data_IF_602863449508
#
_entry.id   IF_602863449508
#
_cell.length_a   1.000
_cell.length_b   1.000
_cell.length_c   1.000
_cell.angle_alpha   90.00
_cell.angle_beta   90.00
_cell.angle_gamma   90.00
#
_symmetry.space_group_name_H-M   'P 1'
#
loop_
_entity.id
_entity.type
_entity.pdbx_description
1 polymer ?
#
# COMPACT_ATOMS: atom_id res chain seq x y z
N UNK A 1 25.85 6.00 -10.80
CA UNK A 1 25.13 5.24 -10.93
C UNK A 1 24.33 4.64 -9.48
N UNK A 2 24.10 5.21 -8.10
CA UNK A 2 24.18 4.65 -6.84
C UNK A 2 22.73 4.94 -6.79
N UNK A 3 22.04 6.16 -7.71
CA UNK A 3 20.82 6.45 -7.89
C UNK A 3 19.77 5.88 -8.06
N UNK A 4 20.08 4.88 -8.94
CA UNK A 4 19.09 3.71 -9.44
C UNK A 4 18.55 2.88 -8.87
N UNK A 5 19.05 2.05 -7.78
CA UNK A 5 19.18 0.93 -7.60
C UNK A 5 18.42 1.23 -5.75
N UNK A 6 18.70 2.49 -5.71
CA UNK A 6 18.29 2.83 -3.95
C UNK A 6 16.54 3.37 -4.96
N UNK A 7 15.76 3.84 -5.68
CA UNK A 7 15.38 4.28 -6.61
C UNK A 7 14.36 3.12 -6.54
N UNK A 8 14.86 1.86 -7.26
CA UNK A 8 14.13 0.56 -7.44
C UNK A 8 13.77 0.12 -6.40
N UNK A 9 14.81 -0.01 -4.75
CA UNK A 9 14.14 -0.61 -3.48
C UNK A 9 13.23 0.24 -3.11
N UNK A 10 13.04 1.55 -3.12
CA UNK A 10 11.83 2.48 -2.50
C UNK A 10 10.46 2.06 -3.21
N UNK A 11 10.42 2.11 -4.81
CA UNK A 11 9.05 1.87 -5.60
C UNK A 11 8.84 0.48 -4.97
N UNK A 12 8.99 -0.20 -5.03
CA UNK A 12 8.97 -2.10 -4.42
C UNK A 12 8.57 -1.81 -2.98
N UNK A 13 9.02 -1.13 -2.29
CA UNK A 13 8.71 -0.48 -0.87
C UNK A 13 7.25 0.24 -0.61
N UNK A 14 6.95 1.35 -1.49
CA UNK A 14 5.86 2.32 -1.58
C UNK A 14 4.43 2.26 -0.84
N UNK A 15 4.15 1.17 -1.71
CA UNK A 15 2.79 -0.04 -1.22
C UNK A 15 2.96 -0.13 0.11
N UNK A 16 3.87 -0.76 0.41
CA UNK A 16 3.60 -1.18 2.38
C UNK A 16 3.76 -0.14 2.67
N UNK A 17 4.78 1.09 3.08
CA UNK A 17 4.96 2.37 3.37
C UNK A 17 3.22 3.24 2.86
N UNK A 18 2.78 2.93 2.12
CA UNK A 18 1.52 3.61 2.70
C UNK A 18 0.65 3.12 3.46
N UNK A 19 0.35 1.74 3.25
CA UNK A 19 -0.84 0.69 4.03
C UNK A 19 -0.25 0.80 5.29
N UNK A 20 1.15 1.63 5.63
CA UNK A 20 1.67 1.19 6.97
C UNK A 20 2.51 -0.09 7.77
N UNK A 21 2.52 -0.81 6.32
CA UNK A 21 3.04 -2.38 6.81
C UNK A 21 4.46 -2.85 6.85
N UNK A 22 6.00 -1.64 6.84
CA UNK A 22 7.03 -1.54 7.28
C UNK A 22 7.12 -1.59 8.58
N UNK A 23 8.34 -2.25 8.59
CA UNK A 23 8.92 -2.30 10.46
C UNK A 23 9.73 -0.81 10.04
N UNK A 24 9.67 -0.26 11.45
CA UNK A 24 10.51 0.83 11.53
C UNK A 24 12.27 1.27 10.97
N UNK A 25 12.60 0.11 10.92
CA UNK A 25 13.97 0.28 10.52
C UNK A 25 13.49 0.76 8.65
N UNK A 26 12.45 -0.54 8.51
CA UNK A 26 12.19 -0.35 6.68
C UNK A 26 11.60 1.16 6.00
N UNK A 27 10.74 1.51 7.45
CA UNK A 27 9.95 3.16 6.94
C UNK A 27 10.80 3.86 6.94
N UNK A 28 12.12 4.63 8.03
CA UNK A 28 13.22 4.98 8.28
C UNK A 28 13.97 5.40 6.69
N UNK A 29 14.49 4.33 6.15
CA UNK A 29 14.97 4.23 4.79
C UNK A 29 14.10 4.81 3.64
N UNK A 30 13.24 4.37 3.87
CA UNK A 30 12.37 4.61 2.51
C UNK A 30 11.47 6.34 2.75
N UNK A 31 11.22 6.93 4.28
CA UNK A 31 11.57 8.35 4.37
C UNK A 31 12.88 9.66 3.90
N UNK A 32 13.89 8.54 4.69
CA UNK A 32 15.23 9.53 3.64
C UNK A 32 15.17 9.53 2.29
N UNK A 33 15.08 8.58 1.41
CA UNK A 33 15.16 8.25 0.41
C UNK A 33 13.83 9.47 -0.32
N UNK A 34 12.65 9.32 0.14
CA UNK A 34 12.27 10.60 -0.26
C UNK A 34 11.98 11.69 0.31
N UNK A 35 13.02 12.58 0.86
CA UNK A 35 13.22 13.77 1.41
C UNK A 35 14.34 13.44 0.26
N UNK A 36 14.58 12.95 -0.21
CA UNK A 36 16.14 13.57 -1.69
C UNK A 36 15.30 13.04 -2.97
N UNK A 37 14.50 11.76 -3.36
CA UNK A 37 14.39 12.01 -4.87
C UNK A 37 12.81 12.56 -5.04
N UNK A 38 13.06 13.56 -6.05
CA UNK A 38 11.60 13.70 -6.93
C UNK A 38 10.91 12.51 -7.50
N UNK A 39 11.90 11.53 -7.95
CA UNK A 39 11.04 10.46 -8.67
C UNK A 39 10.09 9.91 -7.77
N UNK A 40 10.92 9.38 -6.83
CA UNK A 40 10.14 8.44 -6.18
C UNK A 40 9.07 9.04 -4.66
N UNK A 41 9.05 10.36 -5.14
CA UNK A 41 8.09 11.26 -3.91
C UNK A 41 6.98 11.32 -5.23
N UNK A 42 7.06 11.26 -6.41
CA UNK A 42 5.97 11.37 -7.26
C UNK A 42 5.11 10.34 -7.76
N UNK A 43 5.63 8.84 -7.46
CA UNK A 43 5.46 7.64 -7.34
C UNK A 43 4.29 7.69 -6.09
N UNK A 44 5.00 7.52 -5.00
CA UNK A 44 4.21 7.93 -3.58
C UNK A 44 2.57 8.52 -3.47
N UNK A 45 3.21 9.70 -4.35
CA UNK A 45 1.66 11.00 -4.70
C UNK A 45 0.38 9.74 -5.01
N UNK A 46 1.22 9.35 -6.46
CA UNK A 46 0.59 9.03 -7.34
C UNK A 46 -0.56 7.21 -6.84
N UNK A 47 0.54 6.63 -6.09
CA UNK A 47 -0.21 5.79 -5.11
C UNK A 47 -0.86 6.07 -3.88
N UNK A 48 -0.92 7.40 -3.27
CA UNK A 48 -2.02 7.30 -2.34
C UNK A 48 -2.97 7.95 -3.04
N UNK A 49 -2.76 8.73 -4.43
CA UNK A 49 -4.18 9.12 -4.89
C UNK A 49 -4.99 7.92 -5.39
N UNK A 50 -4.43 6.93 -6.22
CA UNK A 50 -5.27 5.92 -5.89
C UNK A 50 -5.91 5.35 -4.63
N UNK A 51 -4.69 5.44 -3.73
CA UNK A 51 -5.51 4.75 -2.32
C UNK A 51 -6.87 5.31 -1.73
N UNK A 52 -6.78 6.74 -1.92
CA UNK A 52 -7.89 7.66 -1.59
C UNK A 52 -8.97 7.72 -2.45
N UNK A 53 -8.81 7.31 -3.56
CA UNK A 53 -9.96 6.85 -4.81
C UNK A 53 -10.68 5.52 -4.55
N UNK A 54 -9.78 4.98 -4.25
CA UNK A 54 -10.52 3.05 -3.92
C UNK A 54 -11.46 2.93 -2.28
N UNK A 55 -10.84 4.28 -1.54
CA UNK A 55 -11.57 4.60 -0.23
C UNK A 55 -12.96 5.00 -0.82
N UNK A 56 -12.65 6.14 -1.28
CA UNK A 56 -14.38 6.54 -1.63
C UNK A 56 -15.24 6.15 -2.40
N UNK A 57 -14.55 4.55 -2.94
CA UNK A 57 -15.78 3.82 -3.81
C UNK A 57 -16.27 2.70 -2.42
N UNK A 58 -15.87 2.57 -1.27
CA UNK A 58 -16.21 1.85 -0.23
C UNK A 58 -17.82 2.00 0.21
N UNK A 59 -18.82 1.69 -0.17
CA UNK A 59 -20.06 1.16 -0.13
C UNK A 59 -20.73 0.00 -0.25
N UNK A 60 -19.86 -1.06 -0.15
CA UNK A 60 -19.95 -1.85 -0.91
C UNK A 60 -20.83 -3.30 0.23
N UNK A 61 -22.62 -3.12 0.23
CA UNK A 61 -22.79 -3.91 1.09
C UNK A 61 -22.35 -5.31 0.90
N UNK A 62 -22.14 -6.14 2.02
CA UNK A 62 -22.04 -7.37 1.75
C UNK A 62 -23.46 -8.45 1.72
N UNK A 63 -23.78 -9.15 0.52
CA UNK A 63 -24.98 -9.58 0.57
C UNK A 63 -25.02 -10.81 1.26
N UNK A 64 -26.59 -10.91 1.72
CA UNK A 64 -27.05 -11.64 2.78
C UNK A 64 -26.72 -13.11 2.89
N UNK A 65 -26.97 -13.05 2.01
CA UNK A 65 -26.51 -15.08 0.93
C UNK A 65 -25.21 -15.34 1.16
N UNK A 66 -23.78 -14.37 1.27
CA UNK A 66 -22.41 -14.65 1.49
C UNK A 66 -22.24 -15.44 2.68
N UNK A 67 -23.47 -14.91 4.08
CA UNK A 67 -23.31 -15.45 5.21
C UNK A 67 -23.17 -16.92 5.51
N UNK A 68 -24.48 -17.33 5.11
CA UNK A 68 -24.98 -18.62 4.98
C UNK A 68 -24.25 -19.90 3.97
N UNK A 69 -23.63 -19.10 3.44
CA UNK A 69 -22.46 -20.25 2.58
C UNK A 69 -21.30 -20.32 3.42
N UNK A 70 -20.90 -19.35 4.16
CA UNK A 70 -19.48 -19.80 4.49
C UNK A 70 -19.73 -20.19 6.20
N UNK A 71 -20.70 -20.09 7.02
CA UNK A 71 -20.70 -20.93 8.16
C UNK A 71 -21.07 -21.81 8.20
N UNK A 72 -21.30 -22.69 7.12
CA UNK A 72 -21.33 -24.31 6.90
C UNK A 72 -19.98 -25.06 6.36
N UNK A 73 -19.08 -24.41 6.05
CA UNK A 73 -17.64 -25.02 5.31
C UNK A 73 -16.30 -24.56 6.52
N UNK A 74 -16.62 -23.53 7.42
CA UNK A 74 -15.67 -23.40 8.76
C UNK A 74 -16.11 -24.30 9.84
N UNK A 75 -17.06 -24.53 9.71
CA UNK A 75 -17.16 -25.59 10.88
C UNK A 75 -17.63 -27.13 10.47
N UNK A 76 -16.64 -27.68 9.72
CA UNK A 76 -16.35 -29.13 9.09
C UNK A 76 -14.54 -29.31 9.60
#
# INVERSE_FOLDING_TARGET
MVQMERCKLATKRLSFYIDGQLSDKARLVVEKHLSTCKYCQNEAILLWNARLVLKSFSSVRIPTSLDKKFTKELYK
#
